data_IF_047457200748
#
_entry.id   IF_047457200748
#
_cell.length_a   1.000
_cell.length_b   1.000
_cell.length_c   1.000
_cell.angle_alpha   90.00
_cell.angle_beta   90.00
_cell.angle_gamma   90.00
#
_symmetry.space_group_name_H-M   'P 1'
#
loop_
_entity.id
_entity.type
_entity.pdbx_description
1 polymer ?
#
# COMPACT_ATOMS: atom_id res chain seq x y z
N UNK A 1 18.71 -32.29 -8.05
CA UNK A 1 17.12 -32.21 -9.33
C UNK A 1 16.59 -30.94 -8.25
N UNK A 2 16.70 -29.56 -9.15
CA UNK A 2 16.47 -28.40 -8.69
C UNK A 2 14.59 -28.81 -9.40
N UNK A 3 13.90 -28.43 -8.03
CA UNK A 3 11.99 -28.82 -8.22
C UNK A 3 11.89 -27.48 -8.74
N UNK A 4 11.78 -27.62 -10.39
CA UNK A 4 11.23 -26.97 -11.16
C UNK A 4 9.97 -25.62 -10.07
N UNK A 5 9.75 -24.61 -10.09
CA UNK A 5 8.96 -23.86 -9.21
C UNK A 5 7.63 -23.66 -10.47
N UNK A 6 6.27 -23.87 -10.07
CA UNK A 6 5.36 -23.69 -11.24
C UNK A 6 5.05 -22.15 -10.32
N UNK A 7 5.26 -20.97 -11.21
CA UNK A 7 5.15 -19.91 -10.88
C UNK A 7 3.27 -19.42 -10.73
N UNK A 8 2.72 -19.91 -11.50
CA UNK A 8 1.47 -19.96 -12.10
C UNK A 8 0.55 -20.29 -11.00
N UNK A 9 1.08 -21.30 -10.16
CA UNK A 9 0.58 -22.72 -8.99
C UNK A 9 0.85 -21.61 -7.84
N UNK A 10 1.96 -21.24 -7.98
CA UNK A 10 2.47 -20.08 -6.65
C UNK A 10 1.42 -18.73 -6.47
N UNK A 11 1.43 -18.27 -7.60
CA UNK A 11 0.89 -17.07 -7.96
C UNK A 11 -0.89 -17.14 -7.49
N UNK A 12 -1.03 -18.34 -7.62
CA UNK A 12 -2.76 -18.93 -7.77
C UNK A 12 -2.44 -18.81 -5.82
N UNK A 13 -2.00 -19.68 -5.03
CA UNK A 13 -1.69 -20.02 -3.69
C UNK A 13 -1.53 -18.51 -3.33
N UNK A 14 -1.04 -17.52 -3.83
CA UNK A 14 -0.86 -16.40 -3.07
C UNK A 14 -1.60 -15.51 -3.00
N UNK A 15 -2.89 -15.77 -4.07
CA UNK A 15 -4.35 -14.97 -3.93
C UNK A 15 -4.97 -15.56 -2.74
N UNK A 16 -5.23 -16.83 -3.03
CA UNK A 16 -5.78 -17.66 -1.91
C UNK A 16 -5.87 -17.79 -0.66
N UNK A 17 -4.10 -17.33 -0.35
CA UNK A 17 -4.08 -17.00 1.15
C UNK A 17 -4.47 -15.73 1.46
N UNK A 18 -4.08 -14.55 0.54
CA UNK A 18 -4.43 -13.25 0.66
C UNK A 18 -6.07 -13.16 1.38
N UNK A 19 -7.03 -13.71 0.50
CA UNK A 19 -8.65 -14.05 0.91
C UNK A 19 -8.54 -14.54 2.10
N UNK A 20 -8.12 -15.52 2.35
CA UNK A 20 -8.02 -16.33 3.75
C UNK A 20 -7.34 -15.60 4.77
N UNK A 21 -6.93 -14.74 4.71
CA UNK A 21 -5.51 -13.27 5.27
C UNK A 21 -7.06 -12.64 5.77
N UNK A 22 -8.14 -12.21 4.76
CA UNK A 22 -9.41 -11.71 4.85
C UNK A 22 -8.93 -10.35 4.22
N UNK A 23 -8.28 -10.35 3.50
CA UNK A 23 -7.90 -8.84 2.43
C UNK A 23 -9.04 -9.33 1.03
N UNK A 24 -9.13 -8.79 0.72
CA UNK A 24 -10.42 -8.09 -0.66
C UNK A 24 -9.91 -8.22 -1.82
N UNK A 25 -8.56 -8.22 -1.70
CA UNK A 25 -7.76 -8.60 -3.32
C UNK A 25 -6.08 -8.66 -2.83
N UNK A 26 -5.85 -9.28 -3.90
CA UNK A 26 -4.09 -9.51 -3.78
C UNK A 26 -3.83 -9.25 -5.02
N UNK A 27 -2.92 -8.65 -5.35
CA UNK A 27 -2.23 -8.19 -6.64
C UNK A 27 -0.94 -8.50 -6.75
N UNK A 28 0.03 -9.35 -7.69
CA UNK A 28 1.62 -9.25 -7.63
C UNK A 28 1.74 -8.59 -8.98
N UNK A 29 2.76 -7.91 -8.90
CA UNK A 29 3.18 -6.91 -10.34
C UNK A 29 5.19 -7.06 -10.04
N UNK A 30 5.51 -6.86 -10.97
CA UNK A 30 7.33 -6.81 -11.18
C UNK A 30 7.76 -5.60 -10.14
N UNK A 31 9.10 -4.63 -10.50
CA UNK A 31 9.34 -4.27 -9.85
C UNK A 31 10.23 -2.86 -10.63
N UNK A 32 9.41 -3.27 -11.85
CA UNK A 32 10.46 -1.87 -12.64
C UNK A 32 9.45 -0.56 -12.38
N UNK A 33 10.02 0.64 -12.17
CA UNK A 33 9.36 1.84 -11.61
C UNK A 33 10.34 3.18 -12.39
N UNK A 34 10.84 2.40 -13.40
CA UNK A 34 11.85 3.52 -14.29
C UNK A 34 11.02 4.43 -14.71
N UNK A 35 9.83 4.44 -15.19
CA UNK A 35 9.08 5.28 -15.82
C UNK A 35 8.54 6.59 -14.46
N UNK A 36 8.53 6.09 -13.31
CA UNK A 36 8.20 7.06 -12.09
C UNK A 36 8.92 7.42 -11.41
N UNK A 37 10.21 6.75 -11.56
CA UNK A 37 11.46 7.37 -10.53
C UNK A 37 11.73 9.07 -10.82
N UNK A 38 11.52 9.09 -12.54
CA UNK A 38 11.84 10.52 -12.63
C UNK A 38 11.04 11.30 -12.24
N UNK A 39 9.55 10.99 -12.29
CA UNK A 39 8.35 11.81 -11.34
C UNK A 39 8.42 11.96 -10.24
N UNK A 40 9.55 10.87 -9.38
CA UNK A 40 9.31 11.38 -8.09
C UNK A 40 10.09 12.37 -7.80
N UNK A 41 11.31 12.35 -8.74
CA UNK A 41 12.61 12.74 -9.07
C UNK A 41 11.99 14.54 -8.60
N UNK A 42 10.82 14.61 -9.92
CA UNK A 42 10.90 15.90 -10.30
C UNK A 42 9.89 16.77 -9.27
N UNK A 43 8.80 15.70 -8.81
CA UNK A 43 8.34 16.02 -7.75
C UNK A 43 8.97 16.40 -6.33
N UNK A 44 9.84 15.80 -5.49
CA UNK A 44 10.96 16.04 -4.75
C UNK A 44 11.80 17.57 -4.67
N UNK A 45 12.04 17.77 -6.31
CA UNK A 45 12.88 19.01 -6.68
C UNK A 45 12.08 19.92 -6.55
N UNK A 46 10.52 19.70 -6.59
CA UNK A 46 9.74 20.78 -6.71
C UNK A 46 9.02 21.12 -5.15
N UNK A 47 9.51 20.26 -3.76
CA UNK A 47 9.64 20.76 -2.28
C UNK A 47 8.07 20.28 -2.56
N UNK A 48 7.34 19.46 -3.46
CA UNK A 48 5.77 18.95 -3.03
C UNK A 48 5.03 17.70 -1.76
N UNK A 49 6.66 17.83 -1.16
CA UNK A 49 6.80 16.96 -0.15
C UNK A 49 6.23 17.59 1.43
N UNK A 50 6.54 19.17 1.02
CA UNK A 50 6.10 20.34 2.51
C UNK A 50 6.97 19.53 3.34
N UNK A 51 6.32 19.17 4.53
CA UNK A 51 7.15 18.88 6.13
C UNK A 51 7.37 17.11 6.09
N UNK A 52 6.94 16.42 5.33
CA UNK A 52 7.08 15.21 5.07
C UNK A 52 8.75 14.80 4.64
N UNK A 53 9.94 14.97 5.45
CA UNK A 53 10.87 15.00 5.49
C UNK A 53 11.92 12.83 5.31
N UNK A 54 10.22 12.26 5.42
CA UNK A 54 10.91 10.84 5.59
C UNK A 54 10.77 10.66 4.15
N UNK A 55 9.96 11.88 3.00
CA UNK A 55 9.79 11.38 1.31
C UNK A 55 11.39 11.77 1.02
N UNK A 56 12.16 12.41 1.05
CA UNK A 56 13.00 12.78 0.63
C UNK A 56 14.50 12.06 1.49
N UNK A 57 14.37 11.75 2.59
CA UNK A 57 15.46 11.15 3.71
C UNK A 57 16.07 9.72 2.80
N UNK A 58 15.09 9.17 2.24
CA UNK A 58 15.95 7.39 1.77
C UNK A 58 16.08 7.48 0.35
N UNK A 59 16.55 8.61 -0.31
CA UNK A 59 16.74 8.78 -1.65
C UNK A 59 15.50 8.26 -2.66
N UNK A 60 16.12 7.42 -3.59
CA UNK A 60 15.49 6.31 -4.32
C UNK A 60 14.63 5.26 -3.93
N UNK A 61 14.87 4.87 -2.72
CA UNK A 61 14.32 3.63 -2.41
C UNK A 61 12.79 2.97 -2.75
N UNK A 62 12.55 4.45 -3.04
CA UNK A 62 11.01 3.98 -2.95
C UNK A 62 10.86 3.82 -4.79
N UNK A 63 11.50 3.79 -5.32
CA UNK A 63 11.15 3.58 -6.67
C UNK A 63 12.68 2.72 -7.56
N UNK A 64 13.40 2.16 -6.24
CA UNK A 64 14.46 1.10 -6.88
C UNK A 64 14.14 -0.03 -5.65
N UNK A 65 13.26 -0.59 -5.93
CA UNK A 65 12.66 -2.26 -5.05
C UNK A 65 14.60 -2.86 -4.54
N UNK A 66 15.43 -2.64 -5.23
CA UNK A 66 16.60 -3.89 -4.81
C UNK A 66 17.34 -2.97 -3.94
N UNK A 67 17.35 -1.73 -3.86
CA UNK A 67 18.04 -0.97 -2.83
C UNK A 67 17.19 -1.19 -1.87
N UNK A 68 16.14 -1.34 -1.20
CA UNK A 68 14.94 -1.66 -0.22
C UNK A 68 15.54 -3.06 0.18
N UNK A 69 15.52 -3.80 -0.48
CA UNK A 69 15.99 -5.33 0.02
C UNK A 69 16.53 -6.05 -1.39
N UNK A 70 17.33 -6.21 -1.03
CA UNK A 70 18.49 -7.17 -2.47
C UNK A 70 17.71 -8.21 -2.75
N UNK A 71 17.53 -8.34 -3.84
CA UNK A 71 16.68 -9.87 -4.22
C UNK A 71 15.84 -9.60 -4.59
N UNK A 72 14.90 -8.66 -4.14
CA UNK A 72 13.25 -8.47 -4.94
C UNK A 72 13.00 -8.45 -6.33
N UNK A 73 11.77 -9.69 -6.47
CA UNK A 73 11.63 -10.24 -7.91
C UNK A 73 10.46 -9.61 -8.04
N UNK A 74 9.67 -9.67 -6.76
CA UNK A 74 8.25 -9.10 -7.43
C UNK A 74 7.60 -8.65 -5.86
N UNK A 75 6.70 -7.39 -5.96
CA UNK A 75 5.78 -7.08 -5.29
C UNK A 75 4.45 -7.54 -4.55
N UNK A 76 3.92 -7.71 -4.35
CA UNK A 76 2.38 -8.74 -3.72
C UNK A 76 2.02 -7.14 -2.85
N UNK A 77 0.98 -7.08 -3.42
CA UNK A 77 0.31 -5.64 -2.69
C UNK A 77 -1.43 -6.07 -2.77
N UNK A 78 -1.25 -5.73 -1.58
CA UNK A 78 -2.90 -6.23 -0.68
C UNK A 78 -4.12 -4.74 -0.54
N UNK A 79 -5.34 -5.07 -0.55
CA UNK A 79 -6.09 -4.13 0.03
C UNK A 79 -7.17 -4.80 0.84
N UNK A 80 -7.78 -3.64 2.02
CA UNK A 80 -8.92 -4.14 2.66
C UNK A 80 -9.47 -2.59 2.77
N UNK A 81 -10.74 -3.05 2.72
CA UNK A 81 -12.01 -2.39 2.77
C UNK A 81 -12.16 -1.55 4.00
N UNK A 82 -12.18 -0.19 4.39
CA UNK A 82 -12.15 0.45 5.66
C UNK A 82 -13.75 1.17 5.67
N UNK A 83 -14.60 0.89 4.37
CA UNK A 83 -15.68 1.47 5.17
C UNK A 83 -17.01 0.43 5.60
N UNK A 84 -17.55 1.20 6.56
CA UNK A 84 -18.31 -0.02 7.39
C UNK A 84 -20.06 0.77 6.82
N UNK A 85 -20.49 -0.53 6.33
CA UNK A 85 -21.93 -0.56 5.95
C UNK A 85 -22.92 0.34 6.88
N UNK A 86 -22.55 0.96 7.81
CA UNK A 86 -23.43 2.38 8.83
C UNK A 86 -22.71 2.95 8.82
N UNK A 87 -21.57 3.39 7.91
CA UNK A 87 -21.04 4.90 8.16
C UNK A 87 -21.46 5.85 8.20
N UNK A 88 -21.62 6.50 9.41
CA UNK A 88 -22.47 7.65 9.59
C UNK A 88 -22.09 8.59 9.54
N UNK A 89 -20.84 8.84 8.44
CA UNK A 89 -20.57 10.41 7.95
C UNK A 89 -21.04 11.37 7.21
N UNK A 90 -22.35 10.97 6.58
CA UNK A 90 -23.43 11.77 6.04
C UNK A 90 -24.16 12.76 6.99
N UNK A 91 -23.91 12.28 8.18
CA UNK A 91 -25.04 13.29 9.63
C UNK A 91 -23.69 14.16 10.18
N UNK A 92 -22.84 13.22 10.07
CA UNK A 92 -21.78 14.80 10.48
C UNK A 92 -21.52 15.68 9.45
N UNK A 93 -20.97 15.72 8.69
CA UNK A 93 -20.88 16.64 7.10
C UNK A 93 -22.05 17.94 7.10
N UNK A 94 -23.26 17.12 7.90
CA UNK A 94 -24.90 18.03 7.64
C UNK A 94 -24.57 18.84 8.77
N UNK A 95 -23.65 18.65 9.87
CA UNK A 95 -24.04 19.53 11.34
C UNK A 95 -22.42 20.71 11.30
N UNK A 96 -23.08 21.54 11.22
CA UNK A 96 -21.93 22.56 11.10
C UNK A 96 -21.04 22.69 12.39
N UNK A 97 -21.40 22.47 13.51
CA UNK A 97 -20.94 22.58 15.49
C UNK A 97 -19.71 21.09 14.91
N UNK A 98 -20.01 20.28 14.29
CA UNK A 98 -18.84 19.44 14.17
C UNK A 98 -17.72 19.71 13.41
N UNK A 99 -16.49 19.47 13.77
CA UNK A 99 -14.96 19.03 12.73
C UNK A 99 -15.60 17.31 12.31
N UNK A 100 -15.32 17.42 10.80
CA UNK A 100 -15.20 16.02 10.57
C UNK A 100 -13.62 15.07 10.18
N UNK A 101 -13.31 14.19 11.15
CA UNK A 101 -11.91 13.61 11.00
C UNK A 101 -12.21 12.25 9.51
N UNK A 102 -11.02 12.49 8.95
CA UNK A 102 -11.03 11.76 7.63
C UNK A 102 -11.45 9.86 8.11
N UNK A 103 -12.14 9.30 7.25
CA UNK A 103 -12.62 8.00 7.47
C UNK A 103 -11.69 6.85 8.06
N UNK A 104 -10.33 7.18 7.01
CA UNK A 104 -9.35 6.47 7.45
C UNK A 104 -8.67 6.20 9.08
N UNK A 105 -8.75 7.44 9.62
CA UNK A 105 -8.11 7.41 10.86
C UNK A 105 -9.36 7.39 12.08
N UNK A 106 -10.54 6.75 11.80
CA UNK A 106 -11.48 6.05 12.43
C UNK A 106 -11.38 4.87 12.81
N UNK A 107 -11.87 4.33 13.94
CA UNK A 107 -11.71 3.04 14.54
C UNK A 107 -10.24 2.02 14.83
N UNK A 108 -9.89 1.60 14.30
CA UNK A 108 -8.47 0.70 15.09
C UNK A 108 -7.83 0.82 14.02
N UNK A 109 -6.34 1.30 14.75
CA UNK A 109 -4.97 1.42 13.53
C UNK A 109 -5.40 0.83 12.08
N UNK A 110 -5.39 1.25 10.94
CA UNK A 110 -5.30 0.21 9.83
C UNK A 110 -3.79 -0.35 10.05
N UNK A 111 -2.36 0.20 10.23
CA UNK A 111 -1.44 -0.09 10.47
C UNK A 111 -1.37 -1.70 10.89
N UNK A 112 -1.64 -1.56 12.40
CA UNK A 112 -1.96 -2.80 12.88
C UNK A 112 -2.54 -3.96 12.34
N UNK A 113 -3.84 -3.38 12.04
CA UNK A 113 -4.51 -4.36 11.27
C UNK A 113 -4.22 -4.89 10.36
N UNK A 114 -3.47 -4.29 9.07
CA UNK A 114 -3.10 -4.80 7.90
C UNK A 114 -1.70 -5.71 8.31
N UNK A 115 -0.83 -5.51 9.96
CA UNK A 115 0.49 -5.98 9.66
C UNK A 115 -0.12 -7.56 10.72
N UNK A 116 -1.34 -7.41 11.26
CA UNK A 116 -1.45 -8.57 11.85
C UNK A 116 -2.61 -9.63 11.37
N UNK A 117 -3.01 -9.39 9.83
CA UNK A 117 -3.65 -9.89 8.87
C UNK A 117 -3.34 -11.28 8.73
#
# INVERSE_FOLDING_TARGET
MARYLDLDLLAQNIKQWGIEAGFQQVGICDTDLSAEEPKLQAWLDKQFHGEMKWMSRHGMMRARPHELHPGTLRVISVRMNYLPAKAAFASTLNNPELGYISRYALGRDYHKLLKNA
#
